data_IF_840635684504
#
_entry.id   IF_840635684504
#
_cell.length_a   1.000
_cell.length_b   1.000
_cell.length_c   1.000
_cell.angle_alpha   90.00
_cell.angle_beta   90.00
_cell.angle_gamma   90.00
#
_symmetry.space_group_name_H-M   'P 1'
#
loop_
_entity.id
_entity.type
_entity.pdbx_description
1 polymer ?
#
# COMPACT_ATOMS: atom_id res chain seq x y z
N UNK A 1 26.86 11.70 5.49
CA UNK A 1 25.10 12.24 6.03
C UNK A 1 24.71 11.20 5.08
N UNK A 2 23.45 10.42 5.91
CA UNK A 2 22.24 10.05 5.43
C UNK A 2 21.10 10.60 4.65
N UNK A 3 21.08 10.23 3.43
CA UNK A 3 20.13 10.85 2.66
C UNK A 3 18.68 10.74 2.85
N UNK A 4 17.90 11.77 2.92
CA UNK A 4 16.57 11.81 3.70
C UNK A 4 15.64 11.35 2.31
N UNK A 5 15.64 9.95 2.42
CA UNK A 5 14.93 9.43 1.46
C UNK A 5 14.51 8.08 1.77
N UNK A 6 13.49 7.54 1.57
CA UNK A 6 12.70 6.13 1.60
C UNK A 6 12.58 5.93 -0.01
N UNK A 7 13.62 4.98 -0.37
CA UNK A 7 13.58 4.17 -1.86
C UNK A 7 12.15 3.00 -2.13
N UNK A 8 12.38 2.21 -0.99
CA UNK A 8 11.68 0.92 -1.17
C UNK A 8 11.00 0.90 -0.11
N UNK A 9 9.79 0.24 -0.09
CA UNK A 9 9.28 -0.47 1.12
C UNK A 9 8.92 -1.79 0.94
N UNK A 10 9.49 -2.50 1.73
CA UNK A 10 8.88 -4.14 1.56
C UNK A 10 7.96 -4.86 2.51
N UNK A 11 6.53 -5.14 1.69
CA UNK A 11 6.41 -6.41 2.75
C UNK A 11 7.11 -7.99 2.87
N UNK A 12 6.69 -7.87 3.59
CA UNK A 12 7.19 -9.73 4.17
C UNK A 12 5.39 -10.40 3.94
N UNK A 13 5.47 -10.89 2.78
CA UNK A 13 4.52 -11.89 2.39
C UNK A 13 4.02 -13.69 2.82
N UNK A 14 3.27 -13.99 3.74
CA UNK A 14 2.91 -15.12 4.15
C UNK A 14 2.33 -15.64 2.99
N UNK A 15 1.82 -15.80 2.40
CA UNK A 15 1.46 -16.44 0.89
C UNK A 15 1.46 -15.22 -0.14
N UNK A 16 2.97 -15.02 -0.92
CA UNK A 16 3.17 -13.97 -2.04
C UNK A 16 2.20 -14.14 -3.11
N UNK A 17 1.75 -15.84 -3.42
CA UNK A 17 1.18 -15.48 -4.86
C UNK A 17 0.16 -14.97 -4.58
N UNK A 18 -0.55 -15.06 -3.66
CA UNK A 18 -2.10 -14.47 -3.24
C UNK A 18 -2.32 -13.05 -3.33
N UNK A 19 -1.35 -12.75 -2.35
CA UNK A 19 -0.95 -11.24 -2.13
C UNK A 19 -0.56 -10.16 -3.23
N UNK A 20 0.73 -10.72 -4.43
CA UNK A 20 0.56 -10.69 -5.62
C UNK A 20 -0.08 -10.26 -6.52
N UNK A 21 -1.08 -11.53 -6.36
CA UNK A 21 -2.45 -10.94 -7.80
C UNK A 21 -3.44 -9.82 -6.80
N UNK A 22 -3.83 -9.62 -5.78
CA UNK A 22 -4.10 -8.74 -5.36
C UNK A 22 -3.82 -7.24 -5.41
N UNK A 23 -2.57 -6.89 -6.00
CA UNK A 23 -2.28 -5.83 -6.03
C UNK A 23 -2.07 -5.85 -7.78
N UNK A 24 -2.37 -6.86 -8.16
CA UNK A 24 -2.32 -6.79 -9.50
C UNK A 24 -3.49 -6.61 -10.06
N UNK A 25 -4.55 -7.02 -9.11
CA UNK A 25 -6.06 -6.88 -9.39
C UNK A 25 -6.28 -5.52 -9.29
N UNK A 26 -5.76 -4.70 -8.89
CA UNK A 26 -5.81 -3.23 -8.45
C UNK A 26 -5.39 -2.24 -9.51
N UNK A 27 -4.90 -3.05 -11.04
CA UNK A 27 -4.16 -2.54 -11.81
C UNK A 27 -2.64 -2.03 -11.57
N UNK A 28 -2.33 -2.37 -10.96
CA UNK A 28 -0.40 -2.24 -10.37
C UNK A 28 0.31 -3.08 -11.58
N UNK A 29 0.83 -2.33 -12.38
CA UNK A 29 2.14 -2.96 -12.82
C UNK A 29 3.61 -3.53 -12.29
N UNK A 30 4.30 -4.31 -12.36
CA UNK A 30 5.35 -4.73 -12.10
C UNK A 30 5.79 -4.32 -12.45
N UNK A 31 7.91 -3.89 -11.83
CA UNK A 31 8.93 -3.99 -12.75
C UNK A 31 9.41 -5.36 -13.33
N UNK A 32 10.42 -4.95 -14.28
CA UNK A 32 11.09 -5.79 -14.66
C UNK A 32 12.00 -6.71 -13.75
N UNK A 33 12.07 -6.39 -12.68
CA UNK A 33 12.75 -6.93 -11.47
C UNK A 33 12.41 -7.74 -10.92
N UNK A 34 10.93 -7.83 -11.02
CA UNK A 34 10.21 -9.25 -10.46
C UNK A 34 10.51 -10.64 -11.01
N UNK A 35 10.11 -11.63 -10.01
CA UNK A 35 10.25 -12.70 -10.28
C UNK A 35 9.40 -13.82 -9.94
N UNK A 36 9.53 -15.03 -10.01
CA UNK A 36 8.51 -15.79 -9.36
C UNK A 36 8.36 -16.09 -7.88
N UNK A 37 9.34 -15.34 -7.17
CA UNK A 37 10.09 -15.48 -5.75
C UNK A 37 9.69 -13.72 -4.86
N UNK A 38 10.05 -12.46 -6.13
CA UNK A 38 10.12 -11.32 -5.18
C UNK A 38 9.14 -9.96 -6.20
N UNK A 39 8.33 -9.65 -6.23
CA UNK A 39 7.26 -8.75 -7.03
C UNK A 39 7.72 -7.41 -6.60
N UNK A 40 7.99 -6.26 -7.38
CA UNK A 40 8.24 -5.06 -6.87
C UNK A 40 7.62 -4.14 -8.16
N UNK A 41 6.15 -3.54 -7.24
CA UNK A 41 5.42 -2.51 -8.20
C UNK A 41 6.11 -1.13 -7.90
N UNK A 42 6.12 -0.58 -9.56
CA UNK A 42 6.02 0.46 -10.13
C UNK A 42 4.89 1.89 -9.89
N UNK A 43 5.11 1.83 -8.16
CA UNK A 43 5.12 3.04 -7.58
C UNK A 43 5.14 4.57 -7.39
N UNK A 44 4.58 5.56 -7.64
CA UNK A 44 5.37 7.14 -8.04
C UNK A 44 6.23 7.28 -6.52
N UNK A 45 7.45 7.40 -6.97
CA UNK A 45 7.96 8.32 -5.60
C UNK A 45 8.57 7.08 -4.90
N UNK A 46 8.09 6.11 -4.13
CA UNK A 46 8.85 4.86 -3.12
C UNK A 46 8.04 3.45 -4.19
N UNK A 47 8.90 2.56 -4.75
CA UNK A 47 8.85 1.30 -4.84
C UNK A 47 8.35 0.72 -3.86
N UNK A 48 7.00 -0.71 -4.02
CA UNK A 48 6.34 -1.60 -3.17
C UNK A 48 7.04 -2.66 -4.08
N UNK A 49 7.80 -3.41 -2.67
CA UNK A 49 7.86 -4.93 -3.03
C UNK A 49 7.66 -5.69 -1.81
N UNK A 50 6.53 -6.69 -2.95
CA UNK A 50 6.65 -8.23 -2.20
C UNK A 50 7.91 -9.20 -1.93
N UNK A 51 7.50 -9.43 -0.45
CA UNK A 51 8.74 -10.74 -0.84
C UNK A 51 8.42 -11.78 0.51
N UNK A 52 8.66 -12.88 0.08
CA UNK A 52 8.04 -13.97 1.24
C UNK A 52 9.00 -13.75 2.61
N UNK A 53 8.06 -13.93 3.49
CA UNK A 53 8.60 -13.39 5.07
C UNK A 53 9.66 -14.03 5.75
N UNK A 54 9.72 -15.42 5.02
CA UNK A 54 10.65 -15.72 5.73
C UNK A 54 12.24 -15.54 5.64
N UNK A 55 12.00 -15.25 4.27
CA UNK A 55 13.77 -15.28 3.61
C UNK A 55 13.71 -13.63 3.94
N UNK A 56 12.53 -12.79 3.98
CA UNK A 56 13.09 -11.34 4.32
C UNK A 56 13.50 -11.05 5.91
N UNK A 57 13.12 -12.11 6.40
CA UNK A 57 13.68 -12.40 8.09
C UNK A 57 14.54 -12.99 8.02
N UNK A 58 14.88 -14.14 7.23
CA UNK A 58 16.42 -14.40 7.23
C UNK A 58 17.28 -13.60 6.75
N UNK A 59 16.96 -12.70 5.72
CA UNK A 59 17.87 -11.53 5.19
C UNK A 59 18.43 -10.70 6.10
N UNK A 60 17.31 -10.17 6.94
CA UNK A 60 17.60 -9.31 7.96
C UNK A 60 18.31 -10.10 9.37
N UNK A 61 18.11 -10.97 9.34
CA UNK A 61 19.06 -11.63 10.59
C UNK A 61 18.02 -12.05 11.66
N UNK A 62 16.75 -11.29 12.13
CA UNK A 62 15.83 -11.98 12.82
C UNK A 62 15.18 -12.83 12.42
N UNK A 63 14.20 -13.17 14.04
CA UNK A 63 13.09 -14.04 13.80
C UNK A 63 11.54 -13.77 13.51
N UNK A 64 11.08 -14.51 13.06
CA UNK A 64 9.63 -13.93 12.83
C UNK A 64 9.04 -14.39 14.27
N UNK A 65 8.23 -13.17 14.50
CA UNK A 65 7.37 -13.12 15.60
C UNK A 65 6.16 -13.07 15.10
N UNK A 66 5.67 -14.25 15.69
CA UNK A 66 3.71 -14.24 15.35
C UNK A 66 3.17 -12.25 14.63
N UNK A 67 2.25 -12.86 14.14
CA UNK A 67 1.60 -11.70 13.09
C UNK A 67 0.85 -10.81 14.11
N UNK A 68 0.93 -9.76 14.72
CA UNK A 68 -0.28 -8.85 15.75
C UNK A 68 -1.15 -9.21 14.95
N UNK A 69 -2.25 -10.54 15.50
CA UNK A 69 -3.83 -10.32 14.91
C UNK A 69 -4.57 -8.97 15.24
N UNK A 70 -4.18 -7.49 15.62
CA UNK A 70 -5.53 -6.65 15.83
C UNK A 70 -4.33 -5.36 15.55
N UNK A 71 -3.16 -5.16 15.32
CA UNK A 71 -2.60 -3.19 15.20
C UNK A 71 -1.44 -3.34 14.42
N UNK A 72 -1.40 -2.84 13.11
CA UNK A 72 -0.25 -2.89 12.46
C UNK A 72 0.34 -1.69 12.35
N UNK A 73 1.63 -1.37 13.40
CA UNK A 73 2.17 0.04 13.23
C UNK A 73 2.68 1.02 12.50
N UNK A 74 2.08 0.44 10.95
CA UNK A 74 2.30 1.31 9.55
C UNK A 74 0.93 1.40 8.94
N UNK A 75 0.75 2.25 8.45
CA UNK A 75 -0.11 2.60 7.93
C UNK A 75 0.16 3.18 6.39
N UNK A 76 -0.01 2.83 5.23
CA UNK A 76 0.28 3.02 3.66
C UNK A 76 -1.03 4.03 3.13
N UNK A 77 -0.54 4.84 2.36
CA UNK A 77 -1.83 5.87 2.08
C UNK A 77 -1.79 6.18 0.22
N UNK A 78 -2.88 5.86 -0.14
CA UNK A 78 -3.04 6.26 -1.74
C UNK A 78 -4.05 7.58 -1.26
N UNK A 79 -3.59 8.30 -1.98
CA UNK A 79 -4.29 9.82 -1.85
C UNK A 79 -4.75 9.83 -3.83
N UNK A 80 -5.89 10.59 -3.58
CA UNK A 80 -6.75 10.52 -5.18
C UNK A 80 -6.71 12.13 -4.88
N UNK A 81 -6.73 12.29 -6.44
CA UNK A 81 -6.98 14.13 -6.93
C UNK A 81 -8.34 14.09 -6.89
N UNK A 82 -9.42 13.17 -6.88
CA UNK A 82 -10.82 14.38 -6.34
C UNK A 82 -11.36 13.59 -5.01
N UNK A 83 -12.51 13.98 -4.27
CA UNK A 83 -13.37 13.22 -3.32
C UNK A 83 -14.52 12.45 -3.84
N UNK A 84 -14.50 12.03 -5.04
CA UNK A 84 -15.08 11.02 -5.27
C UNK A 84 -14.95 10.33 -6.03
N UNK A 85 -13.52 10.16 -5.86
CA UNK A 85 -12.81 9.00 -6.35
C UNK A 85 -12.35 8.02 -5.22
N UNK A 86 -12.83 8.58 -4.30
CA UNK A 86 -12.61 7.82 -2.50
C UNK A 86 -13.18 6.60 -3.06
N UNK A 87 -15.01 7.38 -3.12
CA UNK A 87 -15.84 6.35 -3.27
C UNK A 87 -15.68 5.02 -4.25
N UNK A 88 -15.31 5.75 -5.23
CA UNK A 88 -15.22 4.62 -6.75
C UNK A 88 -14.14 3.60 -6.58
N UNK A 89 -12.92 3.95 -5.82
CA UNK A 89 -11.63 3.29 -5.60
C UNK A 89 -11.86 2.18 -4.55
N UNK A 90 -12.63 2.84 -3.32
CA UNK A 90 -13.00 1.69 -2.54
C UNK A 90 -13.94 0.57 -2.94
N UNK A 91 -14.80 0.70 -3.81
CA UNK A 91 -15.34 -0.24 -4.89
C UNK A 91 -14.43 -1.15 -5.03
N UNK A 92 -13.86 -0.81 -5.96
CA UNK A 92 -12.38 -1.40 -7.00
C UNK A 92 -11.97 -1.89 -5.95
N UNK A 93 -11.28 -2.14 -4.98
CA UNK A 93 -10.51 -2.56 -3.96
C UNK A 93 -11.29 -3.74 -3.20
N UNK A 94 -12.51 -3.32 -3.13
CA UNK A 94 -13.61 -4.29 -2.18
C UNK A 94 -13.28 -5.38 -3.46
N UNK A 95 -13.63 -5.34 -4.31
CA UNK A 95 -14.02 -6.62 -6.11
C UNK A 95 -12.68 -7.14 -6.05
N UNK A 96 -11.46 -6.23 -5.77
CA UNK A 96 -10.07 -6.81 -5.80
C UNK A 96 -9.70 -7.73 -4.33
N UNK A 97 -10.60 -7.93 -4.09
CA UNK A 97 -10.21 -8.74 -2.90
C UNK A 97 -10.43 -8.11 -1.07
N UNK A 98 -9.79 -6.79 -1.19
CA UNK A 98 -9.29 -6.11 -0.13
C UNK A 98 -10.61 -6.07 0.88
N UNK A 99 -10.04 -5.92 1.95
CA UNK A 99 -11.22 -6.06 3.14
C UNK A 99 -11.20 -4.16 3.52
N UNK A 100 -12.40 -4.18 3.29
CA UNK A 100 -13.16 -2.40 3.67
C UNK A 100 -13.10 -2.54 5.62
N UNK A 101 -11.62 -1.73 5.61
CA UNK A 101 -12.24 -1.82 7.68
C UNK A 101 -12.95 -0.47 8.04
N UNK A 102 -13.36 0.81 6.74
CA UNK A 102 -14.12 1.82 7.34
C UNK A 102 -14.16 2.37 6.07
N UNK A 103 -15.93 2.72 5.43
CA UNK A 103 -16.23 3.14 4.48
C UNK A 103 -16.62 4.55 4.11
N UNK A 104 -15.88 4.99 3.01
CA UNK A 104 -15.65 6.66 2.55
C UNK A 104 -16.36 7.56 3.61
N UNK A 105 -15.55 8.67 3.83
CA UNK A 105 -16.79 9.68 5.16
C UNK A 105 -15.68 10.75 5.17
N UNK A 106 -16.68 11.99 5.27
CA UNK A 106 -15.56 13.41 5.27
C UNK A 106 -15.12 12.95 6.96
N UNK A 107 -13.72 13.70 6.36
CA UNK A 107 -12.49 13.64 7.70
C UNK A 107 -12.56 15.41 8.13
N UNK A 108 -12.81 15.49 9.76
CA UNK A 108 -12.54 17.06 10.13
C UNK A 108 -12.12 17.89 9.50
N UNK A 109 -10.69 17.75 9.15
CA UNK A 109 -10.01 18.45 8.10
C UNK A 109 -10.41 18.90 6.99
N UNK A 110 -11.37 18.43 6.87
CA UNK A 110 -11.58 18.65 5.03
C UNK A 110 -11.83 17.62 3.28
N UNK A 111 -11.10 16.82 4.11
CA UNK A 111 -10.72 15.86 3.14
C UNK A 111 -12.03 14.57 3.50
N UNK A 112 -11.65 13.60 2.18
CA UNK A 112 -12.31 12.39 2.56
C UNK A 112 -11.59 11.25 2.67
N UNK A 113 -12.08 10.22 3.45
CA UNK A 113 -10.80 8.90 3.73
C UNK A 113 -11.79 7.66 3.59
N UNK A 114 -11.29 6.22 3.47
CA UNK A 114 -11.66 5.38 3.59
C UNK A 114 -10.59 4.35 4.45
N UNK A 115 -10.41 3.21 4.46
CA UNK A 115 -9.59 2.47 5.37
C UNK A 115 -9.87 0.95 4.86
N UNK A 116 -8.47 0.69 4.49
CA UNK A 116 -8.79 -1.16 3.85
C UNK A 116 -7.28 -2.01 4.33
N UNK A 117 -7.51 -3.49 4.10
CA UNK A 117 -6.81 -4.06 4.53
C UNK A 117 -6.45 -4.74 3.38
N UNK A 118 -4.76 -5.43 3.07
CA UNK A 118 -4.59 -6.29 1.73
C UNK A 118 -5.05 -8.11 2.65
N UNK A 119 -5.26 -8.81 1.64
CA UNK A 119 -5.15 -10.41 2.37
C UNK A 119 -4.59 -10.43 3.30
N UNK A 120 -3.30 -9.90 3.61
CA UNK A 120 -2.40 -10.15 4.87
C UNK A 120 -2.68 -9.33 5.86
N UNK A 121 -3.70 -8.28 5.96
CA UNK A 121 -4.06 -7.18 6.84
C UNK A 121 -2.44 -6.00 7.38
N UNK A 122 -1.97 -6.10 5.73
CA UNK A 122 -1.35 -4.79 5.99
C UNK A 122 -2.32 -3.82 5.32
N UNK A 123 -2.38 -2.83 6.57
CA UNK A 123 -3.25 -1.33 6.65
C UNK A 123 -2.96 -0.55 5.49
N UNK A 124 -4.21 0.18 4.69
CA UNK A 124 -3.89 1.38 4.19
C UNK A 124 -4.57 2.18 4.03
N UNK A 125 -5.06 3.48 3.83
CA UNK A 125 -5.49 4.55 3.74
C UNK A 125 -5.70 4.91 2.15
N UNK A 126 -7.00 5.07 1.99
CA UNK A 126 -7.32 6.01 0.92
C UNK A 126 -7.88 7.18 1.42
N UNK A 127 -7.31 8.18 0.52
CA UNK A 127 -7.59 9.75 0.64
C UNK A 127 -7.42 10.52 -0.25
N UNK A 128 -8.52 11.75 -0.06
CA UNK A 128 -8.36 12.86 -0.82
C UNK A 128 -8.19 14.13 -0.22
N UNK A 129 -7.60 15.15 -0.36
CA UNK A 129 -7.14 16.07 0.73
C UNK A 129 -7.08 17.52 -0.27
N UNK A 130 -7.76 18.55 -0.09
CA UNK A 130 -7.81 19.49 -0.93
C UNK A 130 -6.51 19.82 -1.28
N UNK A 131 -5.25 19.92 -0.14
CA UNK A 131 -4.61 20.93 -0.32
C UNK A 131 -3.36 19.85 -0.98
N UNK A 132 -3.48 18.83 -1.52
CA UNK A 132 -2.45 17.81 -1.76
C UNK A 132 -1.71 17.83 -3.68
N UNK A 133 -0.47 18.49 -3.24
CA UNK A 133 -0.27 18.43 -4.20
C UNK A 133 1.15 17.50 -4.83
N UNK A 134 0.90 17.36 -6.21
CA UNK A 134 1.61 15.63 -7.15
C UNK A 134 2.34 16.32 -8.33
N UNK A 135 3.15 15.58 -8.67
CA UNK A 135 4.45 16.07 -9.31
C UNK A 135 3.51 15.78 -10.60
N UNK A 136 4.48 15.29 -11.88
CA UNK A 136 4.06 14.77 -12.80
C UNK A 136 3.93 13.75 -13.03
N UNK A 137 4.52 12.76 -12.11
CA UNK A 137 4.68 11.09 -12.32
C UNK A 137 3.52 10.69 -11.18
N UNK A 138 3.19 11.69 -10.44
CA UNK A 138 1.80 11.27 -9.44
C UNK A 138 2.43 10.73 -7.79
N UNK A 139 3.86 11.74 -7.73
CA UNK A 139 4.23 11.73 -6.33
C UNK A 139 3.90 12.53 -5.24
N UNK A 140 3.35 12.59 -4.29
CA UNK A 140 2.57 13.20 -3.76
C UNK A 140 3.94 14.48 -2.76
N UNK A 141 4.44 15.77 -3.24
CA UNK A 141 5.27 16.69 -2.79
C UNK A 141 5.16 18.02 -1.70
N UNK A 142 3.64 17.60 -1.34
CA UNK A 142 3.09 18.43 0.02
C UNK A 142 1.17 18.32 -0.08
N UNK A 143 0.74 18.79 1.08
CA UNK A 143 -0.12 18.56 1.43
C UNK A 143 -0.26 19.62 2.53
#
# INVERSE_FOLDING_TARGET
>A
MVPQRVSLITIGAMDLPNLRAFYQRLGWEETDISSDHYAVFKTAGVLLSLFPIGDLTKDAGVEISKPAEAYAPITFAINVDEPEQVDLTIELIREAGGKILREPSGAAWGGRTAYFADPENNLWELAWNPDSVFDERGAMISF
#
